data_IF_471840182674
#
_entry.id   IF_471840182674
#
_cell.length_a   1.000
_cell.length_b   1.000
_cell.length_c   1.000
_cell.angle_alpha   90.00
_cell.angle_beta   90.00
_cell.angle_gamma   90.00
#
_symmetry.space_group_name_H-M   'P 1'
#
loop_
_entity.id
_entity.type
_entity.pdbx_description
1 polymer ?
#
# COMPACT_ATOMS: atom_id res chain seq x y z
N UNK A 1 68.40 17.45 54.56
CA UNK A 1 68.14 18.45 53.32
C UNK A 1 67.12 17.92 53.04
N UNK A 2 65.77 18.90 52.37
CA UNK A 2 64.73 18.77 52.04
C UNK A 2 64.69 18.16 50.29
N UNK A 3 63.42 17.31 50.04
CA UNK A 3 62.84 17.67 49.06
C UNK A 3 61.76 16.71 48.87
N UNK A 4 60.50 17.56 48.62
CA UNK A 4 59.53 17.62 48.07
C UNK A 4 58.41 15.93 47.50
N UNK A 5 57.28 15.86 47.88
CA UNK A 5 56.33 14.78 47.95
C UNK A 5 55.78 14.65 46.25
N UNK A 6 54.99 13.88 45.51
CA UNK A 6 54.13 14.57 44.66
C UNK A 6 53.07 13.22 45.20
N UNK A 7 51.20 13.97 45.47
CA UNK A 7 50.14 13.35 45.21
C UNK A 7 49.96 12.97 43.81
N UNK A 8 49.33 11.88 43.46
CA UNK A 8 48.51 11.25 42.31
C UNK A 8 47.69 10.09 42.59
N UNK A 9 46.06 10.01 42.93
CA UNK A 9 45.37 10.61 41.37
C UNK A 9 44.11 9.76 41.72
N UNK A 10 42.96 9.94 42.06
CA UNK A 10 41.44 8.38 42.13
C UNK A 10 41.44 8.93 40.41
N UNK A 11 42.33 7.86 39.79
CA UNK A 11 41.37 7.13 39.01
C UNK A 11 40.03 6.96 38.54
N UNK A 12 39.10 6.93 37.97
CA UNK A 12 37.81 6.65 37.95
C UNK A 12 37.43 5.90 37.21
N UNK A 13 36.95 4.67 37.82
CA UNK A 13 36.46 3.34 37.69
C UNK A 13 35.09 3.23 36.93
N UNK A 14 34.18 4.16 36.44
CA UNK A 14 32.92 4.24 35.95
C UNK A 14 33.13 4.42 34.55
N UNK A 15 33.72 5.00 33.82
CA UNK A 15 33.49 5.30 32.09
C UNK A 15 33.40 4.37 31.18
N UNK A 16 34.03 2.80 31.34
CA UNK A 16 34.40 2.18 30.91
C UNK A 16 33.37 0.85 30.34
N UNK A 17 32.11 0.70 31.05
CA UNK A 17 30.89 0.49 31.03
C UNK A 17 30.02 0.73 30.17
N UNK A 18 29.69 2.43 30.23
CA UNK A 18 28.77 3.44 29.52
C UNK A 18 29.11 3.23 27.84
N UNK A 19 30.37 3.37 27.59
CA UNK A 19 30.74 3.10 25.97
C UNK A 19 30.18 2.37 24.94
N UNK A 20 30.44 1.05 25.19
CA UNK A 20 29.55 -0.23 24.73
C UNK A 20 28.11 -0.28 25.17
N UNK A 21 27.97 0.45 26.25
CA UNK A 21 26.26 0.54 25.98
C UNK A 21 25.79 1.75 25.00
N UNK A 22 26.48 2.19 25.09
CA UNK A 22 25.64 3.99 24.57
C UNK A 22 26.39 3.28 22.52
N UNK A 23 27.11 2.56 22.51
CA UNK A 23 27.51 2.15 21.31
C UNK A 23 26.14 0.85 20.67
N UNK A 24 25.87 0.10 21.48
CA UNK A 24 24.93 -0.63 21.52
C UNK A 24 23.81 -0.53 21.09
N UNK A 25 23.14 0.58 21.99
CA UNK A 25 22.26 1.46 21.71
C UNK A 25 22.64 2.76 20.60
N UNK A 26 23.29 2.71 19.87
CA UNK A 26 23.39 3.79 19.06
C UNK A 26 23.34 2.60 17.40
N UNK A 27 23.88 1.79 17.70
CA UNK A 27 23.73 0.47 16.68
C UNK A 27 22.30 -0.14 16.37
N UNK A 28 21.84 -0.28 17.62
CA UNK A 28 20.47 -0.65 17.71
C UNK A 28 18.98 0.26 17.18
N UNK A 29 19.49 1.79 17.50
CA UNK A 29 18.84 2.96 16.63
C UNK A 29 19.15 3.17 15.66
N UNK A 30 20.09 2.41 14.44
CA UNK A 30 20.73 3.15 13.12
C UNK A 30 19.69 1.96 12.37
N UNK A 31 19.31 1.17 12.73
CA UNK A 31 19.00 0.09 11.65
C UNK A 31 17.05 -0.13 11.69
N UNK A 32 16.68 -0.09 12.03
CA UNK A 32 15.07 0.00 11.65
C UNK A 32 15.02 1.00 10.21
N UNK A 33 15.55 1.05 9.63
CA UNK A 33 15.04 1.54 8.07
C UNK A 33 13.48 1.43 7.95
N UNK A 34 12.98 1.61 8.30
CA UNK A 34 11.44 1.26 7.75
C UNK A 34 11.61 1.58 6.50
N UNK A 35 11.75 0.13 5.57
CA UNK A 35 11.11 0.49 4.25
C UNK A 35 10.15 0.93 4.41
N UNK A 36 10.07 2.01 4.11
CA UNK A 36 8.19 2.85 3.42
C UNK A 36 8.23 1.93 1.96
N UNK A 37 7.17 0.90 1.65
CA UNK A 37 7.13 0.20 0.60
C UNK A 37 6.60 0.99 -0.71
N UNK A 38 6.28 0.37 -1.36
CA UNK A 38 6.02 1.38 -3.04
C UNK A 38 5.10 2.13 -2.58
N UNK A 39 5.68 3.39 -3.45
CA UNK A 39 4.38 4.75 -3.89
C UNK A 39 3.90 4.37 -4.35
N UNK A 40 3.65 3.79 -5.90
CA UNK A 40 2.79 3.48 -6.87
C UNK A 40 2.88 2.08 -6.80
N UNK A 41 1.91 1.55 -7.39
CA UNK A 41 1.63 0.28 -8.28
C UNK A 41 1.17 0.23 -9.61
N UNK A 42 1.95 0.38 -10.97
CA UNK A 42 1.09 -0.11 -12.00
C UNK A 42 0.54 -1.28 -12.03
N UNK A 43 -0.83 -0.96 -12.97
CA UNK A 43 -1.97 -2.22 -13.41
C UNK A 43 -2.08 -2.12 -14.91
N UNK A 44 -2.72 -2.73 -15.02
CA UNK A 44 -3.31 -2.71 -16.61
C UNK A 44 -4.41 -2.68 -15.98
N UNK A 45 -5.43 -1.54 -16.59
CA UNK A 45 -7.18 -1.65 -16.75
C UNK A 45 -7.36 -2.58 -18.02
N UNK A 46 -8.14 -3.38 -17.71
CA UNK A 46 -8.76 -4.69 -18.90
C UNK A 46 -10.25 -4.19 -18.80
N UNK A 47 -10.61 -4.40 -20.56
CA UNK A 47 -11.74 -4.14 -20.76
C UNK A 47 -12.38 -4.91 -21.80
N UNK A 48 -13.19 -5.62 -21.98
CA UNK A 48 -13.87 -6.41 -23.21
C UNK A 48 -14.29 -5.06 -24.37
N UNK A 49 -12.88 -5.56 -25.25
CA UNK A 49 -12.96 -4.92 -26.33
C UNK A 49 -14.10 -5.54 -27.55
N UNK A 50 -14.88 -6.52 -27.33
CA UNK A 50 -16.41 -6.57 -28.17
C UNK A 50 -15.46 -8.09 -28.97
N UNK A 51 -16.15 -8.56 -29.24
CA UNK A 51 -15.60 -9.82 -30.19
C UNK A 51 -14.88 -11.04 -29.93
N UNK A 52 -14.89 -11.04 -28.50
CA UNK A 52 -13.79 -11.76 -27.58
C UNK A 52 -12.36 -11.70 -27.27
N UNK A 53 -12.54 -9.92 -27.54
CA UNK A 53 -10.93 -9.91 -27.42
C UNK A 53 -10.78 -9.08 -26.30
N UNK A 54 -9.73 -8.68 -25.34
CA UNK A 54 -9.64 -8.00 -24.36
C UNK A 54 -8.44 -6.85 -24.30
N UNK A 55 -9.24 -5.86 -24.61
CA UNK A 55 -8.08 -4.24 -24.43
C UNK A 55 -7.54 -4.30 -23.48
N UNK A 56 -6.23 -3.66 -22.99
CA UNK A 56 -5.43 -3.35 -21.80
C UNK A 56 -5.14 -1.85 -21.81
N UNK A 57 -5.32 -1.22 -20.74
CA UNK A 57 -4.58 0.03 -20.86
C UNK A 57 -3.60 0.15 -19.71
N UNK A 58 -2.79 1.19 -19.66
CA UNK A 58 -2.16 1.50 -18.71
C UNK A 58 -2.29 2.21 -17.19
N UNK A 59 -2.75 1.74 -16.21
CA UNK A 59 -3.18 2.48 -14.82
C UNK A 59 -1.96 2.28 -13.72
N UNK A 60 -2.39 3.15 -13.02
CA UNK A 60 -1.48 3.43 -12.12
C UNK A 60 -2.52 3.56 -10.61
N UNK A 61 -2.17 2.80 -9.03
CA UNK A 61 -2.48 3.33 -7.73
C UNK A 61 -1.40 3.74 -7.14
N UNK A 62 -2.04 5.48 -6.54
CA UNK A 62 -0.72 6.06 -5.84
C UNK A 62 -1.49 5.65 -4.47
N UNK A 63 -0.84 5.19 -4.05
CA UNK A 63 -0.15 4.24 -2.26
C UNK A 63 0.15 5.76 -1.34
N UNK A 64 1.21 6.27 -1.25
CA UNK A 64 1.60 7.28 -0.32
C UNK A 64 2.32 7.86 -1.57
N UNK A 65 2.28 9.88 -1.29
CA UNK A 65 2.83 10.99 -1.67
C UNK A 65 3.39 11.44 -0.66
N UNK A 66 4.53 12.36 -0.49
CA UNK A 66 4.91 12.91 -0.31
C UNK A 66 4.60 14.75 0.17
N UNK A 67 4.82 15.59 0.56
CA UNK A 67 4.55 17.27 1.11
C UNK A 67 4.42 17.30 -0.70
N UNK A 68 5.69 17.27 -1.34
CA UNK A 68 5.20 17.50 -2.62
C UNK A 68 3.95 17.30 -3.36
N UNK A 69 3.13 16.61 -3.38
CA UNK A 69 1.89 15.81 -3.91
C UNK A 69 2.50 14.84 -4.63
N UNK A 70 1.20 14.08 -5.41
CA UNK A 70 1.76 13.05 -6.41
C UNK A 70 2.02 13.43 -7.53
N UNK A 71 3.57 12.44 -7.89
CA UNK A 71 3.81 12.53 -9.23
C UNK A 71 2.93 12.79 -10.45
N UNK A 72 3.30 13.97 -11.42
CA UNK A 72 2.83 13.99 -12.73
C UNK A 72 2.50 12.70 -13.50
N UNK A 73 1.80 12.11 -13.98
CA UNK A 73 1.74 11.44 -15.13
C UNK A 73 1.38 11.11 -16.11
N UNK A 74 1.90 12.07 -17.44
CA UNK A 74 1.42 12.67 -18.95
C UNK A 74 0.76 11.64 -19.57
N UNK A 75 1.77 10.62 -19.40
CA UNK A 75 1.71 9.12 -20.11
C UNK A 75 0.30 8.08 -20.02
N UNK A 76 -0.50 8.50 -18.45
CA UNK A 76 -1.89 8.06 -18.31
C UNK A 76 -3.11 8.84 -18.40
N UNK A 77 -3.98 8.06 -19.03
CA UNK A 77 -5.43 8.61 -19.00
C UNK A 77 -5.06 8.90 -16.74
N UNK A 78 -6.03 10.53 -16.74
CA UNK A 78 -5.77 10.87 -15.24
C UNK A 78 -6.90 10.23 -15.12
N UNK A 79 -8.24 9.82 -15.54
CA UNK A 79 -9.11 8.67 -14.75
C UNK A 79 -8.87 7.28 -14.54
N UNK A 80 -7.36 7.02 -15.31
CA UNK A 80 -6.85 5.23 -14.78
C UNK A 80 -5.47 6.36 -14.16
N UNK A 81 -5.18 6.77 -13.46
CA UNK A 81 -4.31 7.62 -12.00
C UNK A 81 -5.32 7.76 -11.10
N UNK A 82 -5.19 6.57 -9.84
CA UNK A 82 -5.79 6.66 -8.30
C UNK A 82 -4.86 6.72 -7.77
N UNK A 83 -5.48 8.17 -6.89
CA UNK A 83 -5.11 8.48 -4.95
C UNK A 83 -6.10 7.72 -4.55
N UNK A 84 -5.31 6.23 -4.05
CA UNK A 84 -6.18 5.38 -2.85
C UNK A 84 -6.11 6.01 -1.73
N UNK A 85 -8.00 6.00 -1.43
CA UNK A 85 -8.33 5.99 0.30
C UNK A 85 -8.49 5.26 0.77
N UNK A 86 -8.02 4.90 1.59
CA UNK A 86 -8.26 3.14 2.24
C UNK A 86 -8.61 3.38 3.45
N UNK A 87 -9.79 3.67 3.92
CA UNK A 87 -10.16 3.76 5.49
C UNK A 87 -10.18 2.40 6.17
N UNK A 88 -9.93 1.35 5.88
CA UNK A 88 -9.91 -0.02 6.50
C UNK A 88 -8.39 0.28 6.72
N UNK A 89 -7.40 0.44 5.77
CA UNK A 89 -6.21 0.59 5.93
C UNK A 89 -5.48 -0.68 5.13
N UNK A 90 -5.86 -1.90 5.27
CA UNK A 90 -5.35 -2.97 4.79
C UNK A 90 -4.60 -2.94 3.30
N UNK A 91 -5.02 -2.70 2.56
CA UNK A 91 -4.49 -2.15 1.06
C UNK A 91 -3.35 -1.49 1.09
N UNK A 92 -3.32 -0.49 1.54
CA UNK A 92 -2.08 0.03 2.30
C UNK A 92 -0.79 -0.07 2.98
N UNK A 93 -1.75 -0.99 4.06
CA UNK A 93 -0.94 -1.86 5.02
C UNK A 93 -0.26 -2.90 4.24
N UNK A 94 -0.58 -3.54 3.63
CA UNK A 94 0.14 -4.96 2.37
C UNK A 94 1.38 -3.76 2.12
N UNK A 95 0.92 -3.34 1.34
CA UNK A 95 2.30 -2.45 0.72
C UNK A 95 3.17 -1.70 1.22
N UNK A 96 2.57 -1.27 2.74
CA UNK A 96 4.22 -0.59 3.33
C UNK A 96 4.26 -1.77 4.16
N UNK A 97 4.42 -3.01 3.85
CA UNK A 97 5.20 -4.36 4.60
C UNK A 97 5.65 -4.65 3.13
N UNK A 98 5.78 -4.09 2.18
CA UNK A 98 6.58 -5.03 0.99
C UNK A 98 8.10 -4.41 1.17
N UNK A 99 8.72 -5.93 0.94
CA UNK A 99 9.96 -5.51 0.84
C UNK A 99 10.52 -5.13 0.15
N UNK A 100 11.97 -4.09 0.54
CA UNK A 100 12.35 -3.17 -0.09
C UNK A 100 13.24 -4.14 -1.53
N UNK A 101 13.32 -4.00 -2.54
CA UNK A 101 14.30 -5.02 -3.80
C UNK A 101 13.58 -6.30 -4.31
N UNK A 102 12.28 -6.46 -3.76
CA UNK A 102 11.60 -7.24 -4.27
C UNK A 102 11.10 -6.82 -6.05
N UNK A 103 10.59 -7.79 -6.71
CA UNK A 103 10.16 -7.74 -8.06
C UNK A 103 8.49 -6.92 -7.79
N UNK A 104 8.44 -6.40 -8.53
CA UNK A 104 6.32 -5.46 -8.45
C UNK A 104 5.81 -6.47 -8.77
N UNK A 105 4.65 -6.46 -7.71
CA UNK A 105 3.76 -7.51 -8.04
C UNK A 105 2.91 -7.24 -9.07
N UNK A 106 2.33 -7.94 -9.44
CA UNK A 106 0.95 -7.93 -10.95
C UNK A 106 0.00 -7.71 -10.50
N UNK A 107 -0.42 -6.37 -11.45
CA UNK A 107 -1.82 -5.96 -11.07
C UNK A 107 -3.00 -5.69 -11.98
N UNK A 108 -4.03 -6.20 -11.77
CA UNK A 108 -5.25 -5.81 -12.87
C UNK A 108 -6.42 -4.70 -12.11
N UNK A 109 -7.10 -4.16 -13.18
CA UNK A 109 -8.36 -3.13 -12.64
C UNK A 109 -9.12 -3.90 -13.56
N UNK A 110 -10.41 -4.19 -13.11
CA UNK A 110 -11.20 -4.13 -14.50
C UNK A 110 -12.74 -3.61 -13.32
N UNK A 111 -13.72 -3.56 -14.31
CA UNK A 111 -14.77 -2.85 -13.97
C UNK A 111 -15.84 -3.77 -12.91
N UNK A 112 -16.21 -3.16 -12.10
CA UNK A 112 -16.85 -4.11 -11.01
C UNK A 112 -18.70 -3.93 -11.14
N UNK A 113 -19.46 -4.70 -11.22
CA UNK A 113 -20.96 -4.26 -10.90
C UNK A 113 -21.19 -5.54 -9.78
N UNK A 114 -21.43 -4.15 -8.56
CA UNK A 114 -22.48 -4.74 -7.89
C UNK A 114 -23.19 -5.65 -7.77
N UNK A 115 -23.31 -7.04 -7.62
CA UNK A 115 -24.67 -7.83 -7.58
C UNK A 115 -24.70 -9.23 -6.92
N UNK A 116 -25.93 -9.42 -6.22
CA UNK A 116 -26.23 -10.17 -5.31
C UNK A 116 -25.79 -11.85 -5.69
N UNK A 117 -24.56 -12.60 -4.64
CA UNK A 117 -24.24 -13.77 -4.67
C UNK A 117 -25.29 -14.61 -5.17
N UNK A 118 -24.87 -15.48 -6.10
CA UNK A 118 -25.40 -16.62 -7.08
C UNK A 118 -25.59 -17.77 -6.34
N UNK A 119 -24.83 -18.01 -5.12
CA UNK A 119 -24.78 -19.10 -4.24
C UNK A 119 -25.86 -19.08 -3.70
N UNK A 120 -27.25 -20.48 -3.58
CA UNK A 120 -28.08 -20.22 -2.62
C UNK A 120 -28.11 -20.01 -1.28
N UNK A 121 -26.97 -20.45 -0.51
CA UNK A 121 -26.21 -20.19 0.80
C UNK A 121 -26.20 -18.62 0.89
N UNK A 122 -25.42 -17.86 0.39
CA UNK A 122 -25.25 -16.17 0.60
C UNK A 122 -26.53 -15.52 0.31
N UNK A 123 -28.13 -15.97 -0.49
CA UNK A 123 -29.07 -15.13 -0.30
C UNK A 123 -29.64 -14.45 1.17
N UNK A 124 -29.05 -14.81 2.56
CA UNK A 124 -29.37 -14.42 3.94
C UNK A 124 -28.96 -12.71 3.77
N UNK A 125 -27.70 -12.74 2.84
CA UNK A 125 -27.08 -11.62 2.94
C UNK A 125 -27.80 -10.41 2.27
N UNK A 126 -28.28 -10.71 1.20
CA UNK A 126 -28.89 -9.81 0.39
C UNK A 126 -31.01 -10.38 0.91
N UNK A 127 -31.53 -10.02 2.09
CA UNK A 127 -33.12 -10.26 1.99
C UNK A 127 -33.78 -9.45 1.72
N UNK A 128 -33.45 -8.10 1.27
CA UNK A 128 -34.38 -7.09 0.48
C UNK A 128 -33.82 -7.88 -1.61
N UNK A 129 -35.23 -7.57 -1.68
CA UNK A 129 -34.79 -7.54 -3.23
C UNK A 129 -34.90 -6.52 -4.34
N UNK A 130 -34.24 -5.63 -3.75
CA UNK A 130 -33.86 -4.14 -4.30
C UNK A 130 -32.21 -3.99 -4.09
N UNK A 131 -31.37 -2.84 -5.29
CA UNK A 131 -30.16 -3.11 -5.43
C UNK A 131 -30.87 -1.64 -3.94
N UNK A 132 -29.35 -1.67 -2.94
CA UNK A 132 -29.14 -0.47 -2.20
C UNK A 132 -28.86 0.65 -3.17
N UNK A 133 -29.10 1.77 -3.22
CA UNK A 133 -28.60 2.83 -3.38
C UNK A 133 -27.33 3.71 -2.83
N UNK A 134 -26.76 2.90 -1.65
CA UNK A 134 -25.57 3.23 -1.15
C UNK A 134 -24.38 3.01 -2.14
N UNK A 135 -25.14 1.89 -2.92
CA UNK A 135 -23.89 1.35 -3.84
C UNK A 135 -23.93 1.65 -5.26
N UNK A 136 -24.71 3.24 -5.77
CA UNK A 136 -24.83 3.64 -7.09
C UNK A 136 -23.45 4.17 -6.70
N UNK A 137 -22.80 4.88 -8.25
CA UNK A 137 -21.93 5.06 -9.06
C UNK A 137 -20.82 3.78 -9.81
N UNK A 138 -19.60 4.02 -10.15
CA UNK A 138 -18.83 3.18 -10.74
C UNK A 138 -18.13 2.51 -9.84
N UNK A 139 -17.68 0.94 -10.05
CA UNK A 139 -17.23 0.66 -9.37
C UNK A 139 -15.24 -0.50 -9.76
N UNK A 140 -15.05 -0.61 -9.52
CA UNK A 140 -13.59 -1.23 -9.75
C UNK A 140 -13.26 -2.44 -8.76
N UNK A 141 -12.96 -3.25 -9.42
CA UNK A 141 -12.22 -4.60 -9.03
C UNK A 141 -10.56 -4.31 -9.38
N UNK A 142 -10.05 -4.56 -8.36
CA UNK A 142 -8.03 -4.43 -8.73
C UNK A 142 -7.52 -5.58 -7.81
N UNK A 143 -7.12 -6.22 -8.56
CA UNK A 143 -6.58 -7.85 -7.96
C UNK A 143 -4.92 -7.83 -8.35
N UNK A 144 -4.22 -8.00 -6.93
CA UNK A 144 -2.96 -8.15 -6.84
C UNK A 144 -2.28 -9.04 -6.41
N UNK A 145 -1.28 -9.67 -7.44
CA UNK A 145 -0.77 -11.20 -7.45
C UNK A 145 0.62 -10.80 -7.42
N UNK A 146 1.38 -11.30 -6.38
CA UNK A 146 2.75 -11.37 -6.36
C UNK A 146 3.37 -13.14 -5.10
N UNK A 147 4.85 -12.90 -5.46
CA UNK A 147 5.47 -13.56 -4.36
C UNK A 147 5.18 -13.68 -3.04
N UNK A 148 5.04 -11.95 -2.48
CA UNK A 148 4.97 -11.58 -1.44
C UNK A 148 3.69 -11.99 -0.76
N UNK A 149 2.81 -11.45 -1.18
CA UNK A 149 1.67 -11.55 -1.20
C UNK A 149 -0.07 -11.28 -2.55
N UNK A 150 -1.39 -11.67 -2.25
CA UNK A 150 -1.91 -11.76 -3.12
C UNK A 150 -2.95 -11.06 -2.55
N UNK A 151 -3.71 -10.14 -3.00
CA UNK A 151 -5.29 -9.95 -2.34
C UNK A 151 -5.92 -9.34 -3.79
N UNK A 152 -7.29 -9.43 -3.55
CA UNK A 152 -8.33 -8.27 -4.19
C UNK A 152 -8.95 -7.34 -3.59
N UNK A 153 -9.68 -6.33 -4.23
CA UNK A 153 -10.10 -4.73 -3.53
C UNK A 153 -11.29 -4.46 -4.35
N UNK A 154 -12.16 -3.80 -3.80
CA UNK A 154 -13.21 -3.24 -4.65
C UNK A 154 -13.04 -1.77 -3.91
N UNK A 155 -12.74 -1.12 -5.43
CA UNK A 155 -13.00 0.46 -4.92
C UNK A 155 -13.56 1.19 -5.64
N UNK A 156 -14.39 2.50 -5.21
CA UNK A 156 -15.13 3.17 -5.64
C UNK A 156 -14.37 4.60 -6.10
N UNK A 157 -13.97 5.09 -7.73
CA UNK A 157 -13.92 6.40 -7.73
C UNK A 157 -14.70 6.92 -7.85
N UNK A 158 -14.39 8.23 -7.86
CA UNK A 158 -15.21 9.58 -7.98
C UNK A 158 -14.85 10.10 -9.44
N UNK A 159 -16.42 10.78 -9.76
CA UNK A 159 -16.70 10.44 -11.35
C UNK A 159 -15.43 11.58 -11.66
N UNK A 160 -15.55 12.50 -11.19
CA UNK A 160 -14.39 13.65 -11.51
C UNK A 160 -12.79 13.74 -11.09
N UNK A 161 -12.10 13.77 -11.84
CA UNK A 161 -10.66 13.73 -11.70
C UNK A 161 -10.40 14.77 -10.91
N UNK A 162 -9.54 14.74 -9.82
CA UNK A 162 -9.77 16.16 -8.81
C UNK A 162 -8.20 16.90 -9.38
N UNK A 163 -7.81 17.89 -9.39
CA UNK A 163 -6.57 18.47 -9.74
C UNK A 163 -6.53 19.50 -8.37
N UNK A 164 -5.30 18.91 -7.66
CA UNK A 164 -4.18 19.55 -7.26
C UNK A 164 -2.92 18.80 -6.64
N UNK A 165 -1.56 18.82 -7.07
CA UNK A 165 -1.03 19.58 -8.07
C UNK A 165 -1.01 19.03 -9.67
N UNK A 166 -1.48 17.44 -9.81
CA UNK A 166 -2.07 16.79 -10.84
C UNK A 166 -3.40 16.78 -11.11
N UNK A 167 -3.83 16.22 -12.64
CA UNK A 167 -4.87 15.56 -12.43
C UNK A 167 -4.73 14.26 -12.16
N UNK A 168 -5.59 13.92 -10.42
CA UNK A 168 -5.64 12.36 -10.40
C UNK A 168 -7.01 11.86 -9.96
N UNK A 169 -7.74 10.71 -10.42
CA UNK A 169 -8.89 10.28 -9.48
C UNK A 169 -8.92 9.59 -8.05
N UNK A 170 -9.30 10.48 -7.32
CA UNK A 170 -9.64 9.65 -5.89
C UNK A 170 -10.80 8.61 -6.07
N UNK A 171 -9.61 7.77 -5.42
CA UNK A 171 -10.77 6.47 -5.75
C UNK A 171 -10.61 5.57 -3.79
N UNK A 172 -11.72 5.67 -3.51
CA UNK A 172 -12.24 4.73 -2.20
C UNK A 172 -11.97 3.23 -2.23
N UNK A 173 -10.84 2.34 -1.25
CA UNK A 173 -11.44 1.41 -1.10
C UNK A 173 -12.43 0.79 -0.10
N UNK A 174 -13.11 -0.17 -0.31
CA UNK A 174 -14.68 -0.12 -0.03
C UNK A 174 -14.46 -1.95 1.01
N UNK A 175 -13.58 -2.40 0.50
CA UNK A 175 -13.34 -4.00 0.60
C UNK A 175 -12.01 -4.40 -0.13
N UNK A 176 -11.65 -5.31 1.17
CA UNK A 176 -10.10 -5.52 0.48
C UNK A 176 -10.24 -7.02 0.67
N UNK A 177 -9.89 -8.70 0.36
CA UNK A 177 -10.07 -9.80 0.33
C UNK A 177 -8.21 -9.77 0.51
N UNK A 178 -7.62 -10.46 1.85
CA UNK A 178 -6.34 -11.16 1.32
C UNK A 178 -6.68 -12.36 0.58
N UNK A 179 -5.63 -13.15 -0.11
CA UNK A 179 -5.71 -13.95 -0.53
C UNK A 179 -4.69 -15.14 -0.05
N UNK A 180 -4.86 -16.08 1.04
CA UNK A 180 -3.77 -16.97 1.52
C UNK A 180 -3.37 -17.99 0.71
N UNK A 181 -1.71 -17.45 0.59
CA UNK A 181 -0.59 -18.64 -0.14
C UNK A 181 -0.37 -19.61 0.41
N UNK A 182 -1.81 -20.51 0.07
CA UNK A 182 -1.33 -21.68 0.95
C UNK A 182 -0.16 -22.26 0.34
N UNK A 183 0.69 -22.18 0.86
CA UNK A 183 2.11 -22.85 0.97
C UNK A 183 1.96 -24.28 1.09
N UNK A 184 1.76 -24.88 0.47
CA UNK A 184 1.61 -26.06 0.45
C UNK A 184 2.94 -26.81 0.58
N UNK A 185 3.31 -27.14 1.97
CA UNK A 185 3.97 -27.93 2.49
C UNK A 185 4.16 -29.21 2.80
#
# INVERSE_FOLDING_TARGET
>A
MKVKGNRLGRGDRSTMKLLPLLVVVALGLATVVVSAGPQTIECWFVEDAGGGGLSKKPATLLLRHGPRGPPPRPDLDPKLYFKVDDPAGMLLAAFRRYPAGAHAPHCEMSSYIPFPASAKWARGLSPQQNCSRALDGDWLMVSVSGTVFSLSSLLRPLPEPQREPVFITMATVVLTVPHTLFSLH
#
